data_IF_528960196880
#
_entry.id   IF_528960196880
#
_cell.length_a   1.000
_cell.length_b   1.000
_cell.length_c   1.000
_cell.angle_alpha   90.00
_cell.angle_beta   90.00
_cell.angle_gamma   90.00
#
_symmetry.space_group_name_H-M   'P 1'
#
loop_
_entity.id
_entity.type
_entity.pdbx_description
1 polymer ?
#
# COMPACT_ATOMS: atom_id res chain seq x y z
N UNK A 1 -5.85 0.85 20.48
CA UNK A 1 -6.88 0.34 20.74
C UNK A 1 -7.38 -1.58 20.82
N UNK A 2 -5.72 -2.27 20.43
CA UNK A 2 -6.38 -3.05 21.19
C UNK A 2 -6.16 -3.39 22.75
N UNK A 3 -5.88 -2.68 23.49
CA UNK A 3 -5.41 -2.10 25.00
C UNK A 3 -6.97 -2.22 25.37
N UNK A 4 -7.87 -1.54 25.09
CA UNK A 4 -9.12 -0.39 25.27
C UNK A 4 -10.37 -1.10 24.62
N UNK A 5 -10.82 -1.77 23.78
CA UNK A 5 -11.44 -2.24 23.17
C UNK A 5 -11.48 -3.95 22.49
N UNK A 6 -12.58 -4.74 22.95
CA UNK A 6 -13.23 -6.15 22.07
C UNK A 6 -12.91 -5.79 20.67
N UNK A 7 -11.62 -6.29 20.15
CA UNK A 7 -11.42 -6.27 18.81
C UNK A 7 -11.67 -7.80 18.10
N UNK A 8 -12.67 -7.77 17.32
CA UNK A 8 -12.35 -9.07 16.56
C UNK A 8 -11.51 -9.01 15.25
N UNK A 9 -10.76 -7.82 14.73
CA UNK A 9 -10.11 -7.68 13.62
C UNK A 9 -9.88 -6.21 13.56
N UNK A 10 -8.89 -5.97 12.52
CA UNK A 10 -8.60 -4.63 11.67
C UNK A 10 -8.74 -4.08 9.75
N UNK A 11 -9.98 -3.51 9.81
CA UNK A 11 -10.20 -3.20 8.38
C UNK A 11 -9.06 -1.67 8.43
N UNK A 12 -8.51 -1.64 7.89
CA UNK A 12 -7.63 -0.40 7.26
C UNK A 12 -8.29 -0.07 6.20
N UNK A 13 -8.38 1.41 6.02
CA UNK A 13 -9.42 2.16 4.89
C UNK A 13 -9.13 3.27 4.46
N UNK A 14 -7.98 3.56 3.28
CA UNK A 14 -8.50 5.23 2.78
C UNK A 14 -7.87 5.01 1.62
N UNK A 15 -7.87 6.47 0.91
CA UNK A 15 -6.80 6.95 -0.68
C UNK A 15 -5.54 6.36 -0.59
N UNK A 16 -4.96 6.25 -1.56
CA UNK A 16 -3.34 5.49 -2.35
C UNK A 16 -3.43 6.21 -3.70
N UNK A 17 -1.50 6.59 -3.92
CA UNK A 17 -1.29 6.26 -4.84
C UNK A 17 -1.43 5.39 -5.67
N UNK A 18 -1.66 5.63 -7.29
CA UNK A 18 -1.33 4.14 -8.52
C UNK A 18 -0.13 4.40 -8.79
N UNK A 19 0.67 2.98 -8.34
CA UNK A 19 1.69 2.83 -8.99
C UNK A 19 1.83 1.69 -10.44
N UNK A 20 0.10 1.44 -10.60
CA UNK A 20 0.55 0.53 -11.29
C UNK A 20 -0.41 1.14 -12.96
N UNK A 21 0.05 1.00 -13.85
CA UNK A 21 -0.45 1.37 -15.52
C UNK A 21 -1.69 0.86 -15.54
N UNK A 22 -1.99 -0.82 -15.03
CA UNK A 22 -3.07 -1.61 -15.27
C UNK A 22 -4.15 -1.21 -14.57
N UNK A 23 -3.94 -0.29 -13.52
CA UNK A 23 -4.94 0.47 -12.58
C UNK A 23 -5.82 1.82 -12.92
N UNK A 24 -6.58 2.43 -12.79
CA UNK A 24 -6.86 4.01 -12.95
C UNK A 24 -7.41 4.43 -11.68
N UNK A 25 -7.49 5.68 -11.61
CA UNK A 25 -8.16 6.52 -10.21
C UNK A 25 -9.54 5.95 -10.34
N UNK A 26 -10.00 5.95 -9.15
CA UNK A 26 -10.92 5.40 -8.40
C UNK A 26 -11.45 4.05 -8.53
N UNK A 27 -10.39 3.29 -9.23
CA UNK A 27 -10.01 1.91 -8.41
C UNK A 27 -9.75 1.69 -7.58
N UNK A 28 -10.64 0.60 -7.03
CA UNK A 28 -10.37 0.18 -5.58
C UNK A 28 -9.64 -1.33 -5.16
N UNK A 29 -8.36 -1.28 -5.27
CA UNK A 29 -7.26 -1.98 -4.37
C UNK A 29 -7.02 -2.85 -2.92
N UNK A 30 -7.44 -3.85 -3.01
CA UNK A 30 -7.67 -4.68 -1.74
C UNK A 30 -5.92 -6.08 -1.91
N UNK A 31 -4.45 -5.39 -1.39
CA UNK A 31 -3.96 -5.65 -1.78
C UNK A 31 -3.63 -7.19 -0.67
N UNK A 32 -2.63 -7.88 -1.25
CA UNK A 32 -2.20 -9.23 -0.35
C UNK A 32 -1.48 -9.06 1.03
N UNK A 33 -0.56 -8.23 0.48
CA UNK A 33 0.41 -7.71 1.22
C UNK A 33 1.50 -6.48 1.09
N UNK A 34 1.79 -6.01 2.09
CA UNK A 34 2.06 -4.47 2.13
C UNK A 34 3.75 -4.94 2.22
N UNK A 35 4.59 -3.82 1.71
CA UNK A 35 6.17 -3.57 2.63
C UNK A 35 6.20 -2.14 2.58
N UNK A 36 7.08 -1.84 3.43
CA UNK A 36 7.51 -0.74 4.03
C UNK A 36 8.49 -0.06 2.79
N UNK A 37 7.78 0.35 1.88
CA UNK A 37 9.01 0.62 0.99
C UNK A 37 9.65 2.62 1.12
N UNK A 38 9.53 2.74 2.74
CA UNK A 38 9.86 3.74 2.99
C UNK A 38 11.34 3.69 3.99
N UNK A 39 11.51 2.27 4.21
CA UNK A 39 12.32 1.75 5.09
C UNK A 39 13.72 1.56 4.43
N UNK A 40 14.54 2.41 4.90
CA UNK A 40 16.20 2.53 4.06
C UNK A 40 17.25 2.73 4.41
N UNK A 41 18.10 2.22 4.06
CA UNK A 41 19.92 2.50 4.79
C UNK A 41 20.57 3.51 3.60
N UNK A 42 20.55 4.67 4.10
CA UNK A 42 21.06 5.69 3.55
C UNK A 42 22.58 5.76 3.83
N UNK A 43 23.25 5.45 2.56
CA UNK A 43 24.72 5.04 2.48
C UNK A 43 25.45 6.17 1.82
N UNK A 44 26.87 6.34 2.24
CA UNK A 44 27.62 6.99 1.43
C UNK A 44 27.94 6.44 0.22
N UNK A 45 28.74 7.49 -0.90
CA UNK A 45 28.84 7.07 -2.36
C UNK A 45 30.05 5.46 -2.10
N UNK A 46 30.84 5.71 -1.30
CA UNK A 46 31.70 4.47 -1.36
C UNK A 46 31.36 3.22 0.03
N UNK A 47 30.22 3.52 0.72
CA UNK A 47 29.95 2.59 1.71
C UNK A 47 29.45 1.05 0.92
N UNK A 48 29.42 -0.08 1.38
CA UNK A 48 29.04 -1.47 0.97
C UNK A 48 27.27 -1.12 1.19
N UNK A 49 26.29 -1.82 0.43
CA UNK A 49 24.74 -2.56 1.00
C UNK A 49 25.24 -3.32 1.79
N UNK A 50 24.39 -2.81 2.68
CA UNK A 50 24.35 -4.83 3.26
C UNK A 50 23.96 -5.73 2.87
N UNK A 51 24.41 -6.90 3.18
CA UNK A 51 24.10 -8.05 2.46
C UNK A 51 22.67 -8.21 2.31
N UNK A 52 21.40 -7.96 3.59
CA UNK A 52 20.35 -8.49 3.55
C UNK A 52 18.93 -7.19 2.69
N UNK A 53 19.95 -5.99 2.29
CA UNK A 53 19.02 -5.29 1.62
C UNK A 53 18.35 -6.20 0.16
N UNK A 54 17.60 -5.70 -0.12
CA UNK A 54 16.52 -6.40 -1.13
C UNK A 54 16.42 -5.62 -2.43
N UNK A 55 16.64 -4.02 -2.57
CA UNK A 55 16.88 -3.50 -3.58
C UNK A 55 18.04 -1.96 -3.47
N UNK A 56 17.89 -1.30 -4.16
CA UNK A 56 19.15 -0.35 -4.30
C UNK A 56 18.72 0.94 -5.28
N UNK A 57 18.81 2.25 -4.66
CA UNK A 57 18.97 3.20 -5.52
C UNK A 57 20.72 4.01 -5.60
N UNK A 58 21.08 4.05 -6.72
CA UNK A 58 22.81 5.00 -6.54
C UNK A 58 22.24 6.10 -7.18
N UNK A 59 22.21 7.17 -5.68
CA UNK A 59 22.18 8.27 -6.00
C UNK A 59 23.09 9.05 -6.53
N UNK A 60 24.54 8.91 -6.24
CA UNK A 60 25.92 9.30 -6.76
C UNK A 60 25.73 9.02 -8.50
N UNK A 61 24.93 8.81 -9.78
CA UNK A 61 24.47 8.11 -10.35
C UNK A 61 24.37 9.65 -11.50
N UNK A 62 23.57 10.06 -10.51
CA UNK A 62 22.52 11.50 -10.81
C UNK A 62 23.32 12.39 -10.84
N UNK A 63 24.09 13.18 -11.51
CA UNK A 63 25.03 14.16 -11.66
C UNK A 63 25.29 14.99 -12.68
N UNK A 64 24.02 15.12 -13.28
CA UNK A 64 23.89 16.18 -14.72
C UNK A 64 23.92 17.63 -13.84
N UNK A 65 24.53 18.87 -14.29
CA UNK A 65 25.49 18.56 -15.96
C UNK A 65 26.50 18.13 -15.79
N UNK A 66 27.60 18.15 -14.46
CA UNK A 66 28.58 17.60 -14.18
C UNK A 66 28.65 16.33 -14.00
N UNK A 67 29.97 15.75 -15.12
CA UNK A 67 30.17 14.29 -14.64
C UNK A 67 31.25 14.15 -13.52
N UNK A 68 31.12 12.67 -12.62
CA UNK A 68 31.61 12.53 -11.38
C UNK A 68 30.01 12.27 -10.26
N UNK A 69 30.76 11.54 -9.44
CA UNK A 69 30.16 11.28 -8.21
C UNK A 69 29.45 12.52 -7.25
N UNK A 70 28.10 12.81 -7.09
CA UNK A 70 27.65 13.18 -5.69
C UNK A 70 27.90 12.51 -4.47
N UNK A 71 27.89 13.20 -3.37
CA UNK A 71 27.77 12.80 -2.34
C UNK A 71 26.39 12.79 -1.26
N UNK A 72 25.20 12.10 -2.64
CA UNK A 72 24.31 11.32 -1.67
C UNK A 72 24.52 10.34 -1.87
N UNK A 73 25.66 9.89 -2.64
CA UNK A 73 25.88 8.26 -2.47
C UNK A 73 24.54 6.73 -2.67
N UNK A 74 23.77 6.45 -1.75
CA UNK A 74 23.44 5.04 -2.07
C UNK A 74 22.02 5.01 -1.09
N UNK A 75 20.92 4.11 -1.78
CA UNK A 75 20.09 3.34 -0.98
C UNK A 75 19.80 2.33 -0.69
N UNK A 76 19.98 1.50 0.37
CA UNK A 76 19.74 0.05 -0.02
C UNK A 76 18.24 0.01 1.08
N UNK A 77 17.22 -0.96 0.35
CA UNK A 77 15.93 -1.23 1.02
C UNK A 77 15.98 -2.12 2.04
N UNK A 78 15.94 -2.40 3.16
CA UNK A 78 15.86 -2.73 4.17
C UNK A 78 14.67 -3.84 4.40
N UNK A 79 14.60 -5.22 5.21
CA UNK A 79 14.07 -5.53 5.79
C UNK A 79 13.58 -5.43 7.44
N UNK A 80 12.09 -5.34 7.72
CA UNK A 80 11.82 -5.10 8.77
C UNK A 80 11.88 -5.87 9.90
N UNK A 81 12.43 -5.79 10.88
CA UNK A 81 12.45 -6.91 11.94
C UNK A 81 10.96 -6.64 13.07
N UNK A 82 10.55 -8.15 12.23
CA UNK A 82 8.80 -8.30 13.03
C UNK A 82 8.86 -9.27 14.61
N UNK A 83 7.88 -9.01 15.55
CA UNK A 83 7.81 -9.99 16.37
C UNK A 83 6.29 -9.80 16.61
N UNK A 84 6.35 -11.14 16.84
CA UNK A 84 4.44 -11.40 17.15
C UNK A 84 3.87 -12.30 18.45
N UNK A 85 3.12 -12.39 19.33
CA UNK A 85 3.14 -13.05 20.10
C UNK A 85 3.11 -14.97 20.12
N UNK A 86 2.67 -15.07 18.64
CA UNK A 86 2.93 -16.44 18.81
C UNK A 86 4.43 -16.76 18.26
N UNK A 87 5.42 -15.97 18.16
CA UNK A 87 6.80 -16.16 18.36
C UNK A 87 7.63 -16.25 19.25
N UNK A 88 9.26 -16.78 18.96
CA UNK A 88 9.51 -16.77 20.67
C UNK A 88 10.06 -15.22 20.50
N UNK A 89 10.16 -15.30 22.18
CA UNK A 89 10.48 -13.64 22.85
C UNK A 89 11.37 -13.52 22.80
N UNK A 90 11.74 -12.32 22.69
CA UNK A 90 12.67 -11.38 21.88
C UNK A 90 13.47 -11.88 20.75
N UNK A 91 12.62 -12.78 19.61
CA UNK A 91 13.60 -12.75 19.13
C UNK A 91 12.97 -12.19 17.62
N UNK A 92 13.77 -11.22 16.56
CA UNK A 92 12.76 -10.62 15.64
C UNK A 92 12.83 -11.76 14.45
N UNK A 93 11.87 -11.62 13.57
CA UNK A 93 11.86 -12.34 12.39
C UNK A 93 12.03 -11.53 10.93
N UNK A 94 12.93 -11.51 10.21
CA UNK A 94 13.36 -10.87 9.24
C UNK A 94 11.94 -10.24 8.03
N UNK A 95 11.26 -9.91 7.89
CA UNK A 95 10.33 -9.27 6.66
C UNK A 95 10.03 -8.08 5.76
N UNK A 96 10.43 -8.27 4.90
CA UNK A 96 9.40 -7.15 3.68
C UNK A 96 8.15 -7.28 3.67
N UNK A 97 7.57 -8.42 3.50
CA UNK A 97 6.59 -8.64 3.23
C UNK A 97 5.26 -9.37 4.22
N UNK A 98 4.45 -7.92 4.51
CA UNK A 98 3.68 -8.23 5.45
C UNK A 98 2.06 -8.89 4.91
N UNK A 99 1.57 -10.21 5.14
CA UNK A 99 0.41 -10.29 4.37
C UNK A 99 -0.91 -10.18 5.42
N UNK A 100 -1.54 -9.79 4.61
CA UNK A 100 -2.97 -9.35 4.90
C UNK A 100 -3.81 -11.22 5.88
N UNK A 101 -4.97 -10.77 5.96
CA UNK A 101 -5.49 -11.97 6.50
C UNK A 101 -5.69 -12.92 5.41
N UNK A 102 -5.60 -14.29 5.48
CA UNK A 102 -6.29 -14.78 4.04
C UNK A 102 -7.63 -15.24 4.07
N UNK A 103 -8.40 -15.40 4.86
CA UNK A 103 -9.56 -15.62 4.94
C UNK A 103 -10.58 -14.24 4.74
N UNK A 104 -10.16 -13.41 5.05
CA UNK A 104 -10.29 -12.02 4.89
C UNK A 104 -10.32 -12.12 3.66
N UNK A 105 -8.98 -11.68 3.17
CA UNK A 105 -8.66 -11.72 1.35
C UNK A 105 -10.01 -12.40 0.49
N UNK A 106 -10.14 -13.78 1.07
CA UNK A 106 -10.86 -14.54 0.38
C UNK A 106 -12.21 -13.93 -0.11
N UNK A 107 -12.97 -13.54 1.44
CA UNK A 107 -14.04 -12.79 1.39
C UNK A 107 -14.07 -11.95 0.52
N UNK A 108 -13.05 -11.33 0.41
CA UNK A 108 -12.97 -9.73 -0.47
C UNK A 108 -12.72 -10.21 -2.06
N UNK A 109 -12.81 -11.62 -2.18
CA UNK A 109 -12.47 -11.68 -4.05
C UNK A 109 -14.06 -11.94 -4.00
N UNK A 110 -15.22 -11.95 -3.47
CA UNK A 110 -16.73 -11.98 -3.89
C UNK A 110 -17.06 -10.40 -3.96
N UNK A 111 -16.43 -9.08 -3.42
CA UNK A 111 -16.60 -7.86 -3.97
C UNK A 111 -16.32 -7.76 -5.22
N UNK A 112 -15.11 -8.50 -6.07
CA UNK A 112 -14.65 -8.13 -7.35
C UNK A 112 -15.96 -7.59 -8.58
N UNK A 113 -16.67 -6.98 -9.30
CA UNK A 113 -17.12 -6.74 -10.14
C UNK A 113 -18.61 -5.95 -9.22
N UNK A 114 -18.43 -5.52 -8.13
CA UNK A 114 -19.03 -4.32 -7.41
C UNK A 114 -19.18 -3.44 -8.38
N UNK A 115 -20.43 -2.60 -8.35
CA UNK A 115 -20.87 -1.27 -8.51
C UNK A 115 -19.56 -0.10 -8.20
N UNK A 116 -18.90 0.64 -8.71
CA UNK A 116 -18.38 1.99 -7.73
C UNK A 116 -18.71 3.06 -8.81
N UNK A 117 -19.09 4.06 -7.83
CA UNK A 117 -19.20 5.50 -8.25
C UNK A 117 -17.87 6.07 -9.47
N UNK A 118 -18.45 6.79 -10.58
CA UNK A 118 -17.79 7.40 -11.70
C UNK A 118 -17.39 8.57 -11.25
N UNK A 119 -18.22 9.24 -10.95
CA UNK A 119 -18.08 10.90 -10.98
C UNK A 119 -17.79 11.50 -9.47
N UNK A 120 -17.68 12.55 -9.64
CA UNK A 120 -17.02 13.40 -8.42
C UNK A 120 -18.35 14.35 -7.77
N UNK A 121 -19.09 14.62 -8.97
CA UNK A 121 -20.12 15.04 -9.47
C UNK A 121 -20.85 15.16 -10.90
N UNK A 122 -21.73 16.32 -11.13
CA UNK A 122 -22.57 16.33 -12.11
C UNK A 122 -21.33 16.61 -12.89
N UNK A 123 -20.44 17.11 -13.29
CA UNK A 123 -19.28 18.13 -14.07
C UNK A 123 -18.24 16.95 -14.18
N UNK A 124 -17.90 16.40 -12.74
CA UNK A 124 -16.35 15.48 -13.13
C UNK A 124 -16.59 14.40 -12.89
N UNK A 125 -16.46 13.52 -13.81
CA UNK A 125 -16.29 11.82 -13.96
C UNK A 125 -15.33 11.69 -14.60
N UNK A 126 -14.82 9.98 -14.37
CA UNK A 126 -14.05 9.64 -14.74
C UNK A 126 -14.44 8.81 -16.48
N UNK A 127 -13.76 8.93 -17.10
CA UNK A 127 -14.18 8.18 -18.83
C UNK A 127 -14.28 6.62 -18.60
N UNK A 128 -14.38 6.10 -17.74
CA UNK A 128 -14.14 4.53 -17.44
C UNK A 128 -14.98 4.71 -15.94
N UNK A 129 -15.27 3.14 -16.12
CA UNK A 129 -16.08 2.91 -14.87
C UNK A 129 -14.91 2.04 -13.90
N UNK A 130 -14.55 2.64 -12.62
CA UNK A 130 -13.91 2.06 -11.82
C UNK A 130 -14.29 0.61 -11.22
N UNK A 131 -13.30 -0.18 -10.63
CA UNK A 131 -13.37 -1.67 -10.54
C UNK A 131 -12.74 -1.57 -9.03
N UNK A 132 -13.48 -2.87 -8.41
CA UNK A 132 -12.14 -3.39 -7.14
C UNK A 132 -11.20 -4.74 -7.57
N UNK A 133 -10.10 -4.47 -7.26
CA UNK A 133 -8.90 -5.50 -7.89
C UNK A 133 -8.66 -6.04 -6.60
N UNK A 134 -8.50 -7.09 -6.21
CA UNK A 134 -7.80 -8.13 -4.85
C UNK A 134 -6.75 -8.78 -5.42
N UNK A 135 -5.77 -8.94 -4.31
CA UNK A 135 -4.44 -9.67 -4.22
C UNK A 135 -3.31 -9.21 -4.82
N UNK A 136 -3.32 -7.76 -5.15
CA UNK A 136 -2.74 -6.69 -5.49
C UNK A 136 -1.30 -6.95 -4.27
N UNK A 137 -0.13 -6.12 -4.71
CA UNK A 137 0.79 -6.14 -3.82
C UNK A 137 1.20 -4.00 -2.89
N UNK A 138 0.66 -3.45 -1.81
CA UNK A 138 0.63 -2.35 -1.54
C UNK A 138 2.15 -2.35 -0.91
N UNK A 139 2.23 -0.73 -1.11
CA UNK A 139 3.63 -0.20 -0.59
C UNK A 139 3.36 1.21 0.66
N UNK A 140 3.96 1.16 1.89
CA UNK A 140 3.60 2.28 2.28
C UNK A 140 5.29 2.88 3.09
N UNK A 141 5.39 4.10 2.78
CA UNK A 141 6.27 5.02 3.05
C UNK A 141 5.74 6.29 3.92
N UNK A 142 6.65 6.79 4.76
CA UNK A 142 6.52 8.43 5.64
C UNK A 142 6.19 9.59 4.63
N UNK A 143 6.39 9.48 3.24
CA UNK A 143 6.24 10.41 2.23
C UNK A 143 5.38 10.56 1.15
N UNK A 144 4.64 11.49 0.68
CA UNK A 144 3.98 11.38 -0.10
C UNK A 144 4.31 11.01 -2.03
N UNK A 145 3.93 10.25 -2.25
CA UNK A 145 4.34 9.72 -3.51
C UNK A 145 3.81 10.46 -5.10
N UNK A 146 4.81 11.76 -5.17
CA UNK A 146 4.67 12.38 -6.63
C UNK A 146 5.72 12.53 -7.77
N UNK A 147 5.98 11.31 -8.52
CA UNK A 147 7.33 11.23 -8.94
C UNK A 147 7.25 10.01 -9.56
N UNK A 148 7.03 10.51 -11.63
CA UNK A 148 6.90 9.46 -12.10
C UNK A 148 7.81 8.08 -12.40
N UNK A 149 9.13 8.94 -11.94
CA UNK A 149 9.87 7.77 -12.35
C UNK A 149 10.47 6.88 -10.77
N UNK A 150 10.20 7.50 -9.72
CA UNK A 150 10.58 6.67 -8.36
C UNK A 150 9.14 5.71 -8.10
N UNK A 151 8.23 6.39 -9.01
CA UNK A 151 6.65 5.45 -8.91
C UNK A 151 6.90 3.87 -9.58
N UNK A 152 7.75 4.22 -11.03
CA UNK A 152 8.07 3.43 -12.11
C UNK A 152 8.86 2.33 -11.10
N UNK A 153 10.36 3.10 -10.64
CA UNK A 153 11.13 1.77 -9.97
C UNK A 153 10.27 0.88 -9.02
N UNK A 154 9.49 1.38 -7.83
CA UNK A 154 8.95 0.79 -6.95
C UNK A 154 8.34 -0.32 -7.63
N UNK A 155 7.26 0.22 -8.68
CA UNK A 155 6.58 -1.09 -9.19
C UNK A 155 7.33 -1.89 -9.96
N UNK A 156 8.38 -1.66 -10.33
CA UNK A 156 9.22 -2.72 -10.89
C UNK A 156 9.91 -3.01 -10.19
N UNK A 157 10.63 -2.94 -9.27
CA UNK A 157 11.14 -3.59 -7.94
C UNK A 157 10.67 -4.54 -7.20
N UNK A 158 9.24 -3.85 -6.59
CA UNK A 158 8.28 -4.55 -5.69
C UNK A 158 7.34 -5.10 -6.26
N UNK A 159 6.87 -4.66 -7.03
CA UNK A 159 5.39 -5.57 -7.91
C UNK A 159 4.53 -4.66 -6.94
N UNK A 160 4.43 -3.73 -6.70
CA UNK A 160 3.35 -2.71 -5.69
C UNK A 160 2.42 -1.89 -6.30
N UNK A 161 1.14 -2.03 -6.28
CA UNK A 161 -0.02 -1.58 -6.82
C UNK A 161 -0.64 -0.04 -6.48
N UNK A 162 0.09 -0.14 -5.42
CA UNK A 162 -0.65 0.97 -4.71
C UNK A 162 0.53 1.38 -3.48
N UNK A 163 0.40 2.84 -3.57
CA UNK A 163 1.57 3.15 -2.36
C UNK A 163 0.83 4.46 -1.40
N UNK A 164 0.85 4.06 -0.37
CA UNK A 164 0.25 4.97 0.99
C UNK A 164 1.46 5.42 1.80
N UNK A 165 0.89 5.83 3.39
CA UNK A 165 1.30 6.55 4.11
C UNK A 165 1.40 5.70 5.94
N UNK A 166 0.21 4.42 5.87
CA UNK A 166 -0.16 3.90 7.17
C UNK A 166 0.29 2.29 6.91
N UNK A 167 -0.09 1.57 5.81
CA UNK A 167 -1.15 0.11 5.92
C UNK A 167 -0.08 -0.97 6.29
N UNK A 168 1.52 -0.88 6.17
CA UNK A 168 2.32 -1.55 7.21
C UNK A 168 2.52 -1.39 8.20
N UNK A 169 2.21 -0.14 8.74
CA UNK A 169 2.72 -0.02 9.97
C UNK A 169 1.32 -0.80 11.02
N UNK A 170 -0.23 -0.43 10.16
CA UNK A 170 -1.32 -1.20 10.88
C UNK A 170 -1.47 -2.44 10.83
N UNK A 171 -1.04 -3.14 9.60
CA UNK A 171 -1.08 -4.59 9.55
C UNK A 171 0.01 -5.04 10.50
N UNK A 172 1.36 -4.70 10.07
CA UNK A 172 2.55 -5.01 11.21
C UNK A 172 1.81 -4.86 12.84
N UNK A 173 1.32 -3.99 13.04
CA UNK A 173 0.75 -3.74 14.51
C UNK A 173 -0.21 -5.22 14.73
N UNK A 174 -1.04 -5.17 13.80
CA UNK A 174 -2.56 -6.34 14.07
C UNK A 174 -1.76 -7.75 14.16
N UNK A 175 -1.12 -7.91 12.93
CA UNK A 175 -0.42 -9.24 13.36
C UNK A 175 0.49 -9.44 14.43
N UNK A 176 1.27 -8.62 14.95
CA UNK A 176 2.08 -8.39 15.78
C UNK A 176 1.62 -9.25 17.33
N UNK A 177 -0.14 -8.49 17.11
CA UNK A 177 -1.01 -8.71 18.40
C UNK A 177 -2.10 -10.07 17.83
N UNK A 178 -1.34 -10.91 17.21
CA UNK A 178 -2.75 -12.01 16.69
C UNK A 178 -3.77 -11.87 16.16
N UNK A 179 -4.27 -10.45 15.67
CA UNK A 179 -5.48 -10.13 15.29
C UNK A 179 -5.82 -9.90 14.03
N UNK A 180 -6.69 -10.63 13.08
CA UNK A 180 -6.94 -10.94 11.65
C UNK A 180 -6.90 -9.24 11.27
N UNK A 181 -6.43 -8.97 10.01
CA UNK A 181 -6.24 -7.31 9.16
C UNK A 181 -6.76 -7.49 7.45
N UNK A 182 -7.17 -6.65 7.28
CA UNK A 182 -7.53 -6.74 6.06
C UNK A 182 -7.43 -4.66 5.62
N UNK A 183 -6.76 -4.27 4.33
CA UNK A 183 -6.65 -3.33 3.61
C UNK A 183 -7.30 -3.19 2.40
N UNK A 184 -8.13 -1.92 2.55
CA UNK A 184 -8.63 -1.40 1.38
C UNK A 184 -8.07 0.15 0.68
N UNK A 185 -7.45 0.30 -0.02
CA UNK A 185 -7.44 1.18 -1.05
C UNK A 185 -7.81 1.71 -1.95
N UNK A 186 -8.23 3.07 -2.08
CA UNK A 186 -8.73 3.67 -3.17
C UNK A 186 -7.71 4.41 -4.15
N UNK A 187 -7.45 4.34 -5.37
CA UNK A 187 -6.72 4.97 -6.42
C UNK A 187 -7.35 6.23 -6.58
N UNK A 188 -6.28 7.37 -5.87
CA UNK A 188 -7.03 9.02 -5.83
C UNK A 188 -6.04 9.87 -7.24
N UNK A 189 -4.72 9.24 -7.40
CA UNK A 189 -4.22 10.19 -8.27
C UNK A 189 -2.72 8.43 -8.97
N UNK A 190 -2.07 9.52 -9.62
CA UNK A 190 -1.60 8.41 -10.24
C UNK A 190 0.29 8.51 -9.83
N UNK A 191 0.72 8.65 -8.66
CA UNK A 191 1.78 9.17 -8.28
C UNK A 191 2.75 9.40 -8.76
N UNK A 192 2.71 10.59 -9.57
CA UNK A 192 3.52 11.61 -9.80
C UNK A 192 3.37 11.04 -11.70
N UNK A 193 2.75 10.38 -11.86
CA UNK A 193 2.23 10.07 -13.35
C UNK A 193 1.67 11.01 -14.32
N UNK A 194 0.99 11.36 -13.68
CA UNK A 194 0.08 12.41 -14.30
C UNK A 194 0.72 13.54 -14.90
N UNK A 195 0.46 14.69 -16.09
CA UNK A 195 0.67 15.92 -16.34
C UNK A 195 0.35 16.99 -15.63
N UNK A 196 1.11 18.22 -15.07
CA UNK A 196 0.66 18.96 -14.00
C UNK A 196 0.54 18.75 -12.69
N UNK A 197 -0.46 19.35 -12.11
CA UNK A 197 -0.42 19.36 -10.79
C UNK A 197 -1.14 18.14 -10.66
N UNK A 198 -1.19 17.27 -9.43
CA UNK A 198 -1.16 15.78 -8.91
C UNK A 198 -3.12 16.21 -8.54
N UNK A 199 -3.59 15.01 -9.37
CA UNK A 199 -4.80 15.04 -9.49
C UNK A 199 -5.84 14.88 -8.10
N UNK A 200 -4.70 14.53 -7.11
CA UNK A 200 -6.02 14.13 -5.38
C UNK A 200 -6.91 15.06 -5.05
N UNK A 201 -6.43 16.58 -4.97
CA UNK A 201 -7.69 17.29 -5.09
C UNK A 201 -8.77 17.23 -5.83
N UNK A 202 -8.53 16.42 -7.05
CA UNK A 202 -9.92 16.29 -7.67
C UNK A 202 -10.84 15.21 -7.53
N UNK A 203 -9.72 14.05 -7.37
CA UNK A 203 -10.32 12.90 -7.09
C UNK A 203 -10.43 11.87 -6.05
N UNK A 204 -9.51 12.88 -4.85
CA UNK A 204 -9.59 12.19 -3.56
C UNK A 204 -11.04 11.51 -2.97
N UNK A 205 -11.94 12.77 -3.31
CA UNK A 205 -12.91 12.21 -2.39
C UNK A 205 -14.09 11.31 -3.36
N UNK A 206 -13.65 10.93 -3.86
CA UNK A 206 -14.49 9.74 -4.98
C UNK A 206 -13.76 8.22 -4.65
N UNK A 207 -12.40 8.56 -4.60
CA UNK A 207 -11.70 7.25 -4.36
C UNK A 207 -12.23 6.69 -2.59
N UNK A 208 -12.37 8.09 -2.11
CA UNK A 208 -12.42 7.79 -0.39
C UNK A 208 -13.99 6.95 -0.50
N UNK A 209 -14.72 7.48 -1.00
CA UNK A 209 -16.59 6.89 -1.48
C UNK A 209 -16.42 5.89 -2.00
N UNK A 210 -15.52 5.14 -2.65
CA UNK A 210 -15.72 3.80 -3.40
C UNK A 210 -14.86 3.25 -2.30
N UNK A 211 -13.97 3.47 -1.81
CA UNK A 211 -13.39 2.58 -0.50
C UNK A 211 -14.39 2.46 0.71
N UNK A 212 -14.87 3.57 0.62
CA UNK A 212 -16.13 3.55 1.88
C UNK A 212 -17.42 2.46 1.32
N UNK A 213 -17.96 2.43 0.43
CA UNK A 213 -18.59 1.88 -0.39
C UNK A 213 -17.91 0.18 -0.22
N UNK A 214 -17.28 -0.21 -0.65
CA UNK A 214 -16.49 -1.43 -0.81
C UNK A 214 -16.13 -2.21 0.79
N UNK A 215 -15.82 -1.16 1.69
CA UNK A 215 -15.51 -1.64 3.02
C UNK A 215 -17.21 -2.03 3.87
N UNK A 216 -18.12 -1.12 3.42
CA UNK A 216 -19.40 -1.71 3.84
C UNK A 216 -20.26 -2.86 3.55
N UNK A 217 -19.83 -3.27 2.25
CA UNK A 217 -20.06 -4.16 1.73
C UNK A 217 -19.06 -5.56 2.12
N UNK A 218 -17.86 -5.17 2.51
CA UNK A 218 -17.22 -5.94 2.67
C UNK A 218 -17.67 -6.22 4.66
N UNK A 219 -17.99 -5.47 5.36
CA UNK A 219 -18.89 -5.86 7.03
C UNK A 219 -19.85 -6.48 6.56
N UNK A 220 -20.70 -6.31 5.10
CA UNK A 220 -22.20 -7.09 5.60
C UNK A 220 -21.88 -8.59 4.96
N UNK A 221 -20.80 -9.10 4.19
CA UNK A 221 -20.29 -10.05 4.06
C UNK A 221 -19.68 -10.85 5.13
N UNK A 222 -19.27 -10.44 6.13
CA UNK A 222 -18.32 -10.50 7.25
C UNK A 222 -19.17 -11.06 8.14
N UNK A 223 -19.90 -10.21 8.35
CA UNK A 223 -21.57 -10.87 9.44
C UNK A 223 -22.04 -11.79 9.05
N UNK A 224 -22.42 -12.23 7.85
CA UNK A 224 -23.63 -12.87 7.36
C UNK A 224 -23.12 -14.43 7.66
N UNK A 225 -21.05 -14.29 6.94
CA UNK A 225 -20.28 -15.51 7.76
C UNK A 225 -20.25 -15.75 8.92
N UNK A 226 -20.40 -14.86 9.56
CA UNK A 226 -20.30 -15.07 11.14
C UNK A 226 -21.22 -15.78 11.93
N UNK A 227 -22.92 -15.41 10.98
CA UNK A 227 -24.50 -16.03 11.49
C UNK A 227 -24.42 -17.52 10.95
N UNK A 228 -23.58 -17.51 9.80
CA UNK A 228 -23.47 -18.94 9.18
C UNK A 228 -22.84 -19.96 9.88
N UNK A 229 -22.17 -19.49 10.73
CA UNK A 229 -21.10 -20.90 11.41
C UNK A 229 -22.03 -20.91 13.13
N UNK A 230 -22.35 -19.87 13.82
CA UNK A 230 -23.43 -20.27 14.84
C UNK A 230 -24.78 -20.76 14.54
#
# INVERSE_FOLDING_TARGET
>A
MVDHFYIKGFIHFGISGNTNSSLSIGDVSIPKQFANTGLWDWLKPNATIPSNDVAQLDFKNYNVPKEGNNSLGRVGYSPEQFYSEAGEPNTPQQRLWFQVSNNWLHLATSLEGMELEQCVNATLCLDYKPKVVVGLRGSTANTFLDNAAYRDFIFQTFGVSSADMESTAVVMTSLSNGYPVIVVRGLSDLAGAQEGQNSIDLFGPLAATNVANVVIQFVKKLSEESYSRS
#
